data_IF_860155100022
#
_entry.id   IF_860155100022
#
_cell.length_a   1.000
_cell.length_b   1.000
_cell.length_c   1.000
_cell.angle_alpha   90.00
_cell.angle_beta   90.00
_cell.angle_gamma   90.00
#
_symmetry.space_group_name_H-M   'P 1'
#
loop_
_entity.id
_entity.type
_entity.pdbx_description
1 polymer ?
#
# COMPACT_ATOMS: atom_id res chain seq x y z
N UNK A 1 9.08 40.59 -7.25
CA UNK A 1 8.17 39.59 -8.55
C UNK A 1 9.87 39.00 -8.76
N UNK A 2 10.61 39.14 -9.38
CA UNK A 2 11.94 38.05 -9.60
C UNK A 2 12.30 37.02 -8.72
N UNK A 3 12.86 37.42 -7.37
CA UNK A 3 12.84 36.40 -6.35
C UNK A 3 11.92 35.09 -5.99
N UNK A 4 10.88 35.29 -6.69
CA UNK A 4 9.52 34.48 -5.99
C UNK A 4 9.35 33.74 -7.19
N UNK A 5 10.08 33.95 -8.49
CA UNK A 5 10.76 32.84 -9.83
C UNK A 5 11.74 31.95 -9.30
N UNK A 6 12.64 32.61 -8.67
CA UNK A 6 13.63 32.25 -8.44
C UNK A 6 13.54 31.11 -6.76
N UNK A 7 12.66 31.09 -6.13
CA UNK A 7 12.58 30.19 -5.10
C UNK A 7 11.49 28.98 -5.81
N UNK A 8 10.75 29.89 -6.55
CA UNK A 8 9.90 28.41 -7.33
C UNK A 8 11.01 27.53 -8.06
N UNK A 9 12.00 28.16 -8.67
CA UNK A 9 12.74 27.25 -9.53
C UNK A 9 13.56 26.46 -8.74
N UNK A 10 13.80 26.83 -7.62
CA UNK A 10 14.58 25.97 -6.79
C UNK A 10 14.12 25.26 -6.05
N UNK A 11 12.73 25.47 -5.92
CA UNK A 11 11.92 24.35 -5.12
C UNK A 11 11.39 23.05 -5.85
N UNK A 12 11.61 23.54 -7.56
CA UNK A 12 11.17 22.84 -8.19
C UNK A 12 12.32 22.09 -8.22
N UNK A 13 13.87 22.16 -8.76
CA UNK A 13 15.04 21.34 -8.75
C UNK A 13 14.97 20.61 -7.56
N UNK A 14 14.91 21.04 -6.12
CA UNK A 14 14.85 20.23 -5.02
C UNK A 14 14.03 19.15 -5.37
N UNK A 15 12.78 19.37 -5.42
CA UNK A 15 11.58 18.30 -5.63
C UNK A 15 12.05 17.13 -6.95
N UNK A 16 12.69 17.81 -7.80
CA UNK A 16 13.25 16.50 -8.96
C UNK A 16 14.45 15.85 -8.73
N UNK A 17 16.01 16.36 -7.78
CA UNK A 17 16.67 15.43 -6.51
C UNK A 17 16.40 14.71 -5.91
N UNK A 18 15.50 14.87 -5.02
CA UNK A 18 14.40 13.99 -4.00
C UNK A 18 13.88 12.60 -5.27
N UNK A 19 13.27 13.00 -6.02
CA UNK A 19 12.62 11.80 -7.22
C UNK A 19 13.54 11.69 -7.87
N UNK A 20 15.04 11.74 -8.00
CA UNK A 20 16.38 11.42 -8.35
C UNK A 20 16.60 10.09 -7.41
N UNK A 21 16.95 10.59 -6.32
CA UNK A 21 16.92 9.91 -5.60
C UNK A 21 16.59 8.63 -4.83
N UNK A 22 15.16 8.67 -5.03
CA UNK A 22 14.46 7.37 -4.52
C UNK A 22 14.36 6.53 -5.71
N UNK A 23 15.16 6.29 -7.11
CA UNK A 23 15.10 5.68 -8.03
C UNK A 23 16.60 4.93 -7.92
N UNK A 24 17.12 3.78 -7.04
CA UNK A 24 18.19 3.08 -6.86
C UNK A 24 19.03 3.18 -7.59
N UNK A 25 20.29 4.45 -8.02
CA UNK A 25 21.50 4.32 -8.86
C UNK A 25 22.07 5.14 -8.22
N UNK A 26 23.24 4.49 -8.07
CA UNK A 26 24.94 5.26 -7.89
C UNK A 26 24.89 6.40 -8.53
N UNK A 27 25.21 7.70 -7.86
CA UNK A 27 25.80 9.03 -8.31
C UNK A 27 27.22 8.94 -8.55
N UNK A 28 27.06 8.88 -10.27
CA UNK A 28 28.91 9.45 -10.38
C UNK A 28 28.17 10.70 -11.79
N UNK A 29 28.73 11.75 -10.65
CA UNK A 29 28.70 13.28 -11.24
C UNK A 29 29.84 12.97 -12.55
N UNK A 30 28.87 13.19 -14.07
CA UNK A 30 30.13 14.23 -14.56
C UNK A 30 29.49 15.40 -15.24
N UNK A 31 29.96 16.14 -15.47
CA UNK A 31 29.91 17.58 -15.90
C UNK A 31 29.94 17.68 -17.41
N UNK A 32 28.93 18.06 -18.04
CA UNK A 32 29.44 18.51 -19.64
C UNK A 32 28.00 18.25 -20.39
N UNK A 33 26.89 18.90 -21.05
CA UNK A 33 27.02 19.49 -22.21
C UNK A 33 25.95 20.48 -22.04
N UNK A 34 25.88 21.92 -22.23
CA UNK A 34 24.84 22.86 -22.82
C UNK A 34 24.92 22.46 -24.42
N UNK A 35 23.81 22.37 -25.12
CA UNK A 35 23.90 22.81 -26.61
C UNK A 35 22.19 22.49 -27.11
N UNK A 36 21.24 23.31 -27.53
CA UNK A 36 20.98 23.74 -28.50
C UNK A 36 18.86 23.16 -28.69
N UNK A 37 18.32 24.05 -28.89
CA UNK A 37 16.39 23.97 -29.51
C UNK A 37 16.22 23.50 -30.72
N UNK A 38 15.43 22.97 -30.94
CA UNK A 38 14.29 23.11 -32.17
C UNK A 38 14.65 22.43 -33.29
N UNK A 39 13.78 21.40 -33.11
CA UNK A 39 12.50 20.59 -33.98
C UNK A 39 11.56 19.43 -33.47
N UNK A 40 10.18 19.43 -33.64
CA UNK A 40 9.39 19.68 -34.55
C UNK A 40 8.20 19.57 -33.42
N UNK A 41 7.35 20.63 -33.71
CA UNK A 41 5.51 20.26 -33.59
C UNK A 41 5.05 19.64 -34.14
N UNK A 42 3.69 19.24 -34.02
CA UNK A 42 2.68 18.25 -34.98
C UNK A 42 2.83 16.79 -34.90
N UNK A 43 2.03 15.93 -34.62
CA UNK A 43 0.35 15.89 -35.28
C UNK A 43 -0.77 15.73 -33.59
N UNK A 44 -1.59 16.04 -33.59
CA UNK A 44 -2.96 16.08 -33.10
C UNK A 44 -3.78 15.20 -34.50
N UNK A 45 -4.44 14.22 -34.47
CA UNK A 45 -5.66 14.19 -35.01
C UNK A 45 -6.37 12.80 -34.48
N UNK A 46 -7.81 12.90 -34.00
CA UNK A 46 -8.61 12.08 -33.50
C UNK A 46 -8.86 10.71 -34.53
N UNK A 47 -9.22 10.00 -33.48
CA UNK A 47 -10.50 8.89 -33.99
C UNK A 47 -11.05 8.18 -33.30
N UNK A 48 -11.95 8.24 -33.14
CA UNK A 48 -13.25 7.78 -32.36
C UNK A 48 -13.72 6.17 -33.18
N UNK A 49 -13.46 4.68 -32.57
CA UNK A 49 -13.76 3.93 -33.35
C UNK A 49 -15.10 3.38 -32.60
N UNK A 50 -15.95 3.84 -32.88
CA UNK A 50 -17.64 3.21 -32.26
C UNK A 50 -18.19 1.92 -33.08
N UNK A 51 -17.97 0.51 -33.32
CA UNK A 51 -18.53 -0.23 -33.95
C UNK A 51 -19.25 -0.82 -32.94
N UNK A 52 -20.85 -0.76 -33.65
CA UNK A 52 -21.77 -2.13 -33.25
C UNK A 52 -21.63 -2.65 -34.25
N UNK A 53 -21.70 -4.07 -33.85
CA UNK A 53 -21.73 -5.34 -34.70
C UNK A 53 -23.21 -6.12 -34.35
N UNK A 54 -24.36 -6.23 -35.34
CA UNK A 54 -25.34 -7.04 -35.27
C UNK A 54 -25.12 -8.02 -36.04
N UNK A 55 -25.39 -9.08 -36.07
CA UNK A 55 -25.24 -10.50 -36.24
C UNK A 55 -24.74 -10.30 -37.97
N UNK A 56 -23.40 -11.16 -38.31
CA UNK A 56 -23.14 -11.74 -39.79
C UNK A 56 -22.31 -13.15 -39.38
N UNK A 57 -22.73 -14.48 -39.58
CA UNK A 57 -21.41 -15.26 -39.26
C UNK A 57 -20.51 -15.49 -40.28
N UNK A 58 -19.40 -15.15 -40.13
CA UNK A 58 -18.12 -15.89 -41.52
C UNK A 58 -16.93 -15.75 -40.44
N UNK A 59 -16.46 -17.48 -39.90
CA UNK A 59 -15.25 -17.40 -39.08
C UNK A 59 -13.80 -16.61 -39.87
N UNK A 60 -13.61 -15.42 -39.51
CA UNK A 60 -12.42 -15.26 -39.95
C UNK A 60 -11.04 -15.72 -38.81
N UNK A 61 -10.35 -16.73 -39.26
CA UNK A 61 -9.07 -16.99 -38.45
C UNK A 61 -8.19 -15.64 -37.92
N UNK A 62 -8.46 -15.64 -36.64
CA UNK A 62 -7.47 -14.81 -35.74
C UNK A 62 -5.96 -14.96 -36.33
N UNK A 63 -4.99 -14.06 -36.79
CA UNK A 63 -4.14 -14.36 -37.28
C UNK A 63 -3.03 -14.60 -36.34
N UNK A 64 -2.04 -15.16 -35.94
CA UNK A 64 -1.08 -15.83 -35.20
C UNK A 64 0.02 -14.94 -34.36
N UNK A 65 -0.07 -13.43 -34.63
CA UNK A 65 0.59 -12.22 -34.01
C UNK A 65 -0.05 -11.62 -32.77
N UNK A 66 -1.46 -11.81 -32.69
CA UNK A 66 -2.24 -11.33 -31.32
C UNK A 66 -1.71 -12.51 -30.31
N UNK A 67 -1.96 -13.25 -30.58
CA UNK A 67 -1.91 -14.80 -29.55
C UNK A 67 -0.72 -14.19 -28.83
N UNK A 68 0.77 -14.20 -30.00
CA UNK A 68 1.92 -13.66 -29.11
C UNK A 68 2.07 -12.91 -28.24
N UNK A 69 1.29 -11.53 -28.56
CA UNK A 69 1.48 -10.62 -27.85
C UNK A 69 0.62 -10.64 -26.40
N UNK A 70 -0.64 -11.00 -26.42
CA UNK A 70 -1.20 -11.78 -25.40
C UNK A 70 -0.60 -12.62 -24.56
N UNK A 71 0.07 -14.17 -25.14
CA UNK A 71 0.96 -14.90 -24.60
C UNK A 71 2.14 -14.08 -23.55
N UNK A 72 2.72 -13.16 -24.77
CA UNK A 72 3.87 -12.63 -24.17
C UNK A 72 3.50 -11.55 -22.87
N UNK A 73 2.01 -10.80 -22.75
CA UNK A 73 1.49 -9.61 -22.10
C UNK A 73 1.24 -10.70 -20.54
N UNK A 74 0.79 -12.12 -20.88
CA UNK A 74 0.47 -12.91 -19.62
C UNK A 74 2.06 -13.19 -18.71
N UNK A 75 2.88 -13.90 -20.28
CA UNK A 75 4.08 -14.44 -19.79
C UNK A 75 4.79 -13.25 -18.42
N UNK A 76 4.44 -11.90 -18.96
CA UNK A 76 5.36 -10.66 -18.42
C UNK A 76 4.55 -10.69 -17.77
N UNK A 77 3.30 -10.77 -16.84
CA UNK A 77 2.35 -10.50 -15.74
C UNK A 77 3.00 -11.47 -14.99
N UNK A 78 3.21 -13.18 -15.55
CA UNK A 78 3.26 -13.84 -14.51
C UNK A 78 4.91 -13.74 -13.77
N UNK A 79 5.99 -13.17 -15.17
CA UNK A 79 7.13 -13.00 -14.21
C UNK A 79 7.44 -11.91 -13.37
N UNK A 80 6.76 -11.55 -12.80
CA UNK A 80 6.92 -9.73 -11.82
C UNK A 80 6.10 -10.48 -10.45
N UNK A 81 5.61 -11.49 -10.22
CA UNK A 81 5.21 -12.13 -8.80
C UNK A 81 6.62 -12.55 -7.91
N UNK A 82 6.95 -11.95 -6.69
CA UNK A 82 7.81 -12.48 -6.01
C UNK A 82 7.29 -13.18 -4.61
N UNK A 83 7.36 -14.34 -4.29
CA UNK A 83 6.71 -15.10 -3.59
C UNK A 83 7.41 -14.78 -2.00
N UNK A 84 6.74 -14.15 -0.65
CA UNK A 84 7.00 -14.58 0.61
C UNK A 84 8.17 -15.74 0.76
N UNK A 85 9.53 -15.92 1.43
CA UNK A 85 10.02 -16.83 1.90
C UNK A 85 9.33 -17.42 3.51
N UNK A 86 9.04 -16.68 3.47
CA UNK A 86 7.74 -17.34 5.08
C UNK A 86 6.10 -17.28 5.19
N UNK A 87 5.73 -18.40 5.74
CA UNK A 87 4.32 -18.80 5.47
C UNK A 87 3.60 -17.94 6.78
N UNK A 88 2.79 -16.82 6.61
CA UNK A 88 2.04 -16.02 7.63
C UNK A 88 1.10 -17.09 8.30
N UNK A 89 0.76 -18.31 7.30
CA UNK A 89 -0.42 -18.35 8.04
C UNK A 89 -0.09 -19.40 9.83
N UNK A 90 1.26 -19.43 9.69
CA UNK A 90 1.93 -19.67 11.35
C UNK A 90 1.32 -18.26 12.19
N UNK A 91 1.52 -17.15 11.57
CA UNK A 91 0.92 -15.91 12.57
C UNK A 91 -0.58 -16.14 12.43
N UNK A 92 -1.57 -16.48 11.79
CA UNK A 92 -2.82 -16.73 11.45
C UNK A 92 -3.51 -17.75 12.59
N UNK A 93 -2.68 -18.83 12.50
CA UNK A 93 -3.36 -20.22 13.29
C UNK A 93 -2.92 -20.75 14.24
N UNK A 94 -1.78 -20.07 14.73
CA UNK A 94 -1.18 -20.13 16.09
C UNK A 94 -1.40 -19.37 16.98
N UNK A 95 -1.71 -19.89 18.67
CA UNK A 95 -1.90 -18.82 19.66
C UNK A 95 -0.19 -18.43 19.98
N UNK A 96 0.39 -19.38 19.31
CA UNK A 96 2.35 -18.83 20.35
C UNK A 96 3.16 -19.48 19.20
N UNK A 97 4.27 -18.28 18.70
CA UNK A 97 5.09 -18.75 18.13
C UNK A 97 6.26 -18.53 18.88
N UNK A 98 7.52 -19.34 18.78
CA UNK A 98 8.46 -19.19 19.36
C UNK A 98 8.79 -18.51 21.09
N UNK A 99 7.56 -18.68 21.59
CA UNK A 99 7.54 -18.79 23.30
C UNK A 99 6.70 -17.49 22.89
N UNK A 100 6.16 -16.50 21.79
CA UNK A 100 5.54 -15.21 21.73
C UNK A 100 4.09 -15.72 22.01
N UNK A 101 3.35 -15.17 22.94
CA UNK A 101 1.62 -15.38 22.71
C UNK A 101 1.10 -14.78 21.71
N UNK A 102 0.36 -15.01 20.47
CA UNK A 102 -0.20 -14.27 19.98
C UNK A 102 -1.85 -14.31 20.03
N UNK A 103 -2.25 -13.00 20.43
CA UNK A 103 -3.38 -12.59 20.18
C UNK A 103 -4.36 -11.83 19.25
N UNK A 104 -5.86 -12.52 18.91
CA UNK A 104 -6.48 -11.60 17.73
C UNK A 104 -7.47 -10.47 18.20
N UNK A 105 -6.97 -9.08 17.30
CA UNK A 105 -7.90 -8.11 17.63
C UNK A 105 -8.71 -7.56 16.57
N UNK A 106 -9.80 -7.59 16.11
CA UNK A 106 -10.96 -7.64 15.23
C UNK A 106 -11.05 -5.65 15.17
N UNK A 107 -10.56 -5.11 14.34
CA UNK A 107 -10.50 -3.49 14.35
C UNK A 107 -12.31 -3.40 13.48
N UNK A 108 -12.98 -4.00 13.38
CA UNK A 108 -13.96 -3.69 12.65
C UNK A 108 -14.39 -4.24 11.03
N UNK A 109 -14.74 -3.53 10.12
CA UNK A 109 -14.82 -4.06 8.51
C UNK A 109 -14.12 -2.42 7.91
N UNK A 110 -13.83 -2.77 7.09
CA UNK A 110 -13.48 -1.84 6.45
C UNK A 110 -13.90 -1.62 4.64
N UNK A 111 -14.81 -0.80 4.19
CA UNK A 111 -15.43 -0.34 3.36
C UNK A 111 -14.23 -0.26 1.80
N UNK A 112 -14.33 -1.40 0.71
CA UNK A 112 -13.58 -1.03 -0.32
C UNK A 112 -14.53 -1.23 -1.48
N UNK A 113 -14.95 0.51 -1.80
CA UNK A 113 -16.13 0.85 -2.65
C UNK A 113 -15.27 0.62 -4.46
N UNK A 114 -13.91 0.75 -4.44
CA UNK A 114 -13.27 0.25 -5.64
C UNK A 114 -12.61 -0.56 -5.54
N UNK A 115 -12.00 -1.35 -4.28
CA UNK A 115 -11.49 -2.62 -4.40
C UNK A 115 -10.01 -1.79 -4.40
N UNK A 116 -9.40 -1.14 -5.38
CA UNK A 116 -8.42 -0.73 -5.28
C UNK A 116 -7.95 -0.21 -3.74
N UNK A 117 -6.72 -1.02 -3.39
CA UNK A 117 -6.09 -0.90 -1.79
C UNK A 117 -4.88 -0.18 -2.24
N UNK A 118 -4.97 1.05 -1.77
CA UNK A 118 -3.28 2.01 -1.10
C UNK A 118 -2.38 1.26 0.48
N UNK A 119 -1.22 0.94 0.63
CA UNK A 119 -0.89 0.48 1.92
C UNK A 119 -0.10 2.11 2.14
N UNK A 120 0.07 2.76 3.22
CA UNK A 120 1.08 3.34 3.55
C UNK A 120 0.97 4.13 5.31
N UNK A 121 1.81 4.68 5.55
CA UNK A 121 1.39 5.78 6.48
C UNK A 121 0.72 6.49 6.31
N UNK A 122 -0.71 7.08 7.03
CA UNK A 122 -1.60 7.90 6.36
C UNK A 122 -1.06 9.00 6.77
N UNK A 123 -0.71 9.59 7.88
CA UNK A 123 -0.53 10.84 8.19
C UNK A 123 0.76 11.48 7.83
N UNK A 124 1.78 10.83 6.72
CA UNK A 124 3.18 11.39 6.56
C UNK A 124 3.12 11.52 4.85
N UNK A 125 1.89 10.34 4.20
CA UNK A 125 2.18 10.19 2.79
C UNK A 125 1.43 10.36 2.26
N UNK A 126 1.40 11.25 1.47
CA UNK A 126 0.04 11.83 0.73
C UNK A 126 -0.14 11.32 -0.38
N UNK A 127 0.81 10.25 -1.31
CA UNK A 127 0.82 9.79 -2.28
C UNK A 127 -0.22 8.75 -2.67
N UNK A 128 -1.47 8.49 -2.99
CA UNK A 128 -2.36 7.97 -3.56
C UNK A 128 -2.42 6.94 -4.65
N UNK A 129 -0.93 6.51 -4.04
CA UNK A 129 -0.52 5.04 -5.43
C UNK A 129 -1.39 3.63 -5.11
N UNK A 130 -2.21 3.26 -5.39
CA UNK A 130 -2.88 1.94 -5.15
C UNK A 130 -1.69 0.93 -5.63
N UNK A 131 -1.79 -0.10 -4.79
CA UNK A 131 -1.31 -1.74 -5.20
C UNK A 131 -2.02 -2.29 -6.48
N UNK A 132 -0.77 -2.91 -7.28
CA UNK A 132 -1.06 -3.26 -8.80
C UNK A 132 -2.46 -4.07 -8.93
N UNK A 133 -2.80 -5.16 -7.96
CA UNK A 133 -3.57 -5.83 -7.79
C UNK A 133 -5.22 -5.23 -7.21
N UNK A 134 -5.95 -5.27 -7.18
CA UNK A 134 -7.55 -5.39 -6.85
C UNK A 134 -8.08 -6.38 -6.43
N UNK A 135 -8.97 -6.12 -5.50
CA UNK A 135 -10.23 -6.63 -4.82
C UNK A 135 -11.49 -6.67 -5.63
N UNK A 136 -12.75 -6.90 -5.36
CA UNK A 136 -13.66 -7.31 -5.89
C UNK A 136 -14.72 -6.07 -4.88
N UNK A 137 -15.14 -4.80 -4.87
CA UNK A 137 -15.66 -3.84 -3.94
C UNK A 137 -16.61 -4.74 -2.94
N UNK A 138 -16.37 -4.22 -1.91
CA UNK A 138 -17.36 -5.06 -1.17
C UNK A 138 -16.77 -4.18 0.71
N UNK A 139 -17.14 -4.74 1.88
CA UNK A 139 -16.95 -4.67 3.04
C UNK A 139 -16.18 -6.21 3.89
N UNK A 140 -14.98 -5.83 4.31
CA UNK A 140 -13.86 -6.61 4.43
C UNK A 140 -13.46 -6.55 6.07
N UNK A 141 -13.25 -7.79 6.61
CA UNK A 141 -12.67 -7.98 7.90
C UNK A 141 -11.47 -7.18 8.53
N UNK A 142 -11.05 -6.39 9.23
CA UNK A 142 -9.62 -6.40 9.67
C UNK A 142 -9.43 -6.36 10.74
N UNK A 143 -8.07 -7.64 11.10
CA UNK A 143 -7.66 -8.14 12.13
C UNK A 143 -6.72 -7.96 12.26
N UNK A 144 -5.86 -7.60 13.61
CA UNK A 144 -5.02 -7.90 13.65
C UNK A 144 -4.40 -8.90 14.96
N UNK A 145 -3.09 -9.08 14.84
CA UNK A 145 -2.29 -10.49 15.21
C UNK A 145 -1.52 -9.62 16.34
N UNK A 146 -1.39 -9.63 17.67
CA UNK A 146 -0.68 -8.98 18.38
C UNK A 146 0.17 -9.66 19.44
N UNK A 147 1.73 -9.88 18.97
CA UNK A 147 2.57 -10.86 19.76
C UNK A 147 2.45 -9.85 21.10
N UNK A 148 2.59 -10.70 22.45
CA UNK A 148 2.73 -10.54 23.85
C UNK A 148 4.30 -10.58 23.93
N UNK A 149 5.08 -9.68 23.70
CA UNK A 149 6.38 -9.62 23.93
C UNK A 149 7.13 -9.37 25.27
N UNK A 150 8.30 -10.16 25.54
CA UNK A 150 8.49 -9.55 27.01
C UNK A 150 9.10 -8.41 27.29
N UNK A 151 9.95 -8.13 26.29
CA UNK A 151 10.42 -6.89 26.76
C UNK A 151 9.82 -5.57 26.50
N UNK A 152 9.26 -5.24 25.49
CA UNK A 152 8.86 -4.14 24.59
C UNK A 152 7.51 -4.25 25.10
N UNK A 153 6.22 -5.09 25.64
CA UNK A 153 5.30 -5.16 25.80
C UNK A 153 4.33 -5.43 24.33
N UNK A 154 3.21 -5.13 24.79
CA UNK A 154 1.92 -5.72 22.86
C UNK A 154 2.60 -5.22 21.78
N UNK A 155 2.71 -5.61 20.69
CA UNK A 155 3.17 -5.55 19.82
C UNK A 155 1.83 -6.06 18.64
N UNK A 156 1.94 -4.89 17.80
CA UNK A 156 1.32 -5.61 16.40
C UNK A 156 2.27 -6.24 15.26
N UNK A 157 2.23 -7.34 15.12
CA UNK A 157 2.86 -8.50 14.78
C UNK A 157 2.04 -8.35 13.25
N UNK A 158 1.11 -8.02 12.72
CA UNK A 158 0.47 -8.70 11.67
C UNK A 158 -0.57 -7.45 11.52
N UNK A 159 -1.02 -6.97 10.15
CA UNK A 159 -2.90 -6.63 9.61
C UNK A 159 -2.79 -7.47 9.34
N UNK A 160 -4.17 -7.60 8.83
CA UNK A 160 -5.05 -8.56 7.64
C UNK A 160 -6.07 -8.18 8.02
N UNK A 161 -5.98 -7.52 6.15
CA UNK A 161 -7.73 -7.78 5.39
C UNK A 161 -8.24 -8.67 5.05
N UNK A 162 -8.93 -9.59 5.58
CA UNK A 162 -9.88 -10.66 4.73
C UNK A 162 -10.44 -10.40 3.85
N UNK A 163 -10.39 -10.84 2.67
CA UNK A 163 -10.91 -11.18 1.76
C UNK A 163 -12.13 -12.21 1.39
N UNK A 164 -11.40 -13.07 1.81
CA UNK A 164 -12.12 -14.27 2.04
C UNK A 164 -11.92 -15.46 3.15
N UNK A 165 -12.69 -16.45 3.24
CA UNK A 165 -12.04 -17.23 4.76
C UNK A 165 -11.35 -18.39 4.33
N UNK A 166 -10.97 -18.37 2.89
CA UNK A 166 -10.30 -19.34 2.37
C UNK A 166 -9.00 -19.51 3.12
N UNK A 167 -8.12 -20.60 3.56
CA UNK A 167 -6.80 -20.43 3.36
C UNK A 167 -5.78 -20.10 2.41
N UNK A 168 -4.93 -19.30 2.10
CA UNK A 168 -3.76 -19.23 1.58
C UNK A 168 -2.82 -19.87 1.44
N UNK A 169 -2.18 -20.28 0.53
CA UNK A 169 -1.13 -21.72 -0.09
C UNK A 169 0.56 -20.98 -0.39
N UNK A 170 0.03 -19.84 -0.60
CA UNK A 170 1.56 -19.30 -0.92
C UNK A 170 1.12 -17.43 -0.52
N UNK A 171 2.11 -16.83 -0.54
CA UNK A 171 1.97 -15.24 0.07
C UNK A 171 2.91 -14.56 -1.07
N UNK A 172 2.14 -13.65 -1.89
CA UNK A 172 2.87 -12.85 -3.24
C UNK A 172 3.22 -11.46 -2.52
N UNK A 173 3.98 -10.50 -2.77
CA UNK A 173 4.48 -9.72 -2.18
C UNK A 173 3.82 -8.39 -2.97
N UNK A 174 3.04 -7.49 -2.56
CA UNK A 174 2.10 -6.34 -2.52
C UNK A 174 2.72 -5.45 -3.68
N UNK A 175 3.06 -5.48 -4.69
CA UNK A 175 3.71 -4.49 -5.33
C UNK A 175 2.24 -3.51 -6.05
N UNK A 176 3.36 -2.24 -6.21
CA UNK A 176 2.28 -0.87 -7.06
C UNK A 176 3.03 -1.36 -8.43
N UNK A 177 1.98 -0.54 -9.28
CA UNK A 177 2.01 -0.92 -10.92
C UNK A 177 3.37 -0.25 -11.10
N UNK A 178 4.27 0.87 -10.48
CA UNK A 178 6.02 0.93 -10.79
C UNK A 178 7.15 0.41 -10.20
N UNK A 179 6.20 -0.71 -9.39
CA UNK A 179 7.30 -1.42 -8.59
C UNK A 179 7.39 -2.97 -9.29
N UNK A 180 8.86 -3.48 -9.42
CA UNK A 180 8.98 -4.40 -10.37
C UNK A 180 9.70 -5.40 -9.60
N UNK A 181 9.01 -6.90 -9.20
CA UNK A 181 10.59 -7.58 -8.40
C UNK A 181 11.55 -8.61 -8.84
N UNK A 182 11.12 -7.67 -10.55
CA UNK A 182 13.20 -8.59 -10.79
C UNK A 182 14.00 -7.42 -10.71
N UNK A 183 14.01 -6.24 -9.75
CA UNK A 183 15.00 -5.67 -9.22
C UNK A 183 15.14 -6.37 -7.70
N UNK A 184 14.38 -6.76 -7.29
CA UNK A 184 15.07 -7.57 -6.13
C UNK A 184 15.60 -8.72 -6.83
N UNK A 185 17.08 -9.09 -5.54
CA UNK A 185 17.68 -9.87 -6.40
C UNK A 185 17.72 -10.76 -5.20
N UNK A 186 18.24 -10.69 -3.59
CA UNK A 186 17.91 -11.19 -3.35
C UNK A 186 16.67 -12.12 -2.30
N UNK A 187 16.87 -13.08 -1.84
CA UNK A 187 15.27 -13.58 -1.67
C UNK A 187 14.64 -12.65 -0.05
N UNK A 188 15.40 -12.04 0.76
CA UNK A 188 14.59 -11.49 1.68
C UNK A 188 14.24 -10.17 1.38
N UNK A 189 14.62 -9.91 0.30
CA UNK A 189 14.58 -8.41 -0.32
C UNK A 189 13.48 -7.97 -0.80
N UNK A 190 12.80 -6.87 -0.28
CA UNK A 190 11.15 -6.58 -0.70
C UNK A 190 11.12 -4.88 -0.79
N UNK A 191 10.02 -4.63 -1.58
CA UNK A 191 9.46 -3.52 -2.23
C UNK A 191 8.58 -3.20 -0.81
N UNK A 192 8.35 -2.53 0.09
CA UNK A 192 7.75 -2.02 1.39
C UNK A 192 6.77 -0.26 1.22
N UNK A 193 6.18 -0.21 2.58
CA UNK A 193 5.79 1.64 2.03
C UNK A 193 6.50 1.86 3.71
N UNK A 194 7.01 3.35 3.45
CA UNK A 194 7.91 4.18 4.70
C UNK A 194 6.48 4.19 5.34
N UNK A 195 7.49 4.30 6.80
CA UNK A 195 6.33 4.89 8.09
C UNK A 195 7.17 5.64 8.63
N UNK A 196 7.04 6.69 9.25
CA UNK A 196 7.31 7.82 10.04
C UNK A 196 6.52 8.39 11.17
N UNK A 197 5.32 8.24 11.50
CA UNK A 197 4.48 8.69 12.13
C UNK A 197 4.14 7.62 12.99
N UNK A 198 4.56 6.09 13.15
CA UNK A 198 4.80 4.82 13.40
C UNK A 198 3.11 4.27 13.63
N UNK A 199 2.61 4.98 12.05
CA UNK A 199 1.60 4.44 11.97
C UNK A 199 1.11 3.32 10.66
N UNK A 200 0.59 2.74 10.74
CA UNK A 200 0.16 1.95 9.37
C UNK A 200 -1.07 1.68 8.68
N UNK A 201 -1.49 1.90 7.52
CA UNK A 201 -2.85 2.02 7.11
C UNK A 201 -3.22 0.63 5.97
N UNK A 202 -3.93 0.28 5.75
CA UNK A 202 -4.61 0.14 4.58
C UNK A 202 -6.24 0.86 4.10
N UNK A 203 -6.49 1.47 3.07
CA UNK A 203 -7.59 1.59 3.03
C UNK A 203 -7.75 2.01 1.11
N UNK A 204 -9.46 2.18 1.01
CA UNK A 204 -9.63 2.48 -0.53
C UNK A 204 -9.12 3.35 -0.91
N UNK A 205 -9.07 4.05 -2.50
CA UNK A 205 -8.41 4.55 -3.15
C UNK A 205 -9.68 5.83 -3.05
N UNK A 206 -10.91 5.71 -2.66
CA UNK A 206 -12.04 6.21 -2.37
C UNK A 206 -12.25 7.06 -0.87
N UNK A 207 -11.52 6.17 -0.64
CA UNK A 207 -11.06 6.88 1.39
C UNK A 207 -10.14 7.70 1.05
N UNK A 208 -8.69 7.63 0.34
CA UNK A 208 -7.76 8.18 0.00
C UNK A 208 -8.11 9.69 -0.46
N UNK A 209 -8.70 9.71 -1.44
CA UNK A 209 -9.78 10.90 -1.85
C UNK A 209 -10.31 11.86 -0.60
N UNK A 210 -11.44 11.26 -0.16
CA UNK A 210 -11.92 11.90 0.94
C UNK A 210 -11.19 12.27 2.28
N UNK A 211 -9.99 11.15 2.42
CA UNK A 211 -9.01 11.68 3.71
C UNK A 211 -7.89 12.75 2.95
N UNK A 212 -7.64 13.04 1.45
CA UNK A 212 -6.84 14.16 1.32
C UNK A 212 -7.66 15.23 1.42
N UNK A 213 -9.07 15.49 1.10
CA UNK A 213 -9.96 16.77 1.35
C UNK A 213 -9.95 17.18 2.46
N UNK A 214 -10.38 15.96 3.67
CA UNK A 214 -10.24 16.00 5.38
C UNK A 214 -8.64 16.95 5.75
N UNK A 215 -8.07 16.49 5.55
CA UNK A 215 -6.63 16.83 5.59
C UNK A 215 -6.17 18.54 5.63
N UNK A 216 -6.88 18.57 4.11
CA UNK A 216 -6.79 19.56 3.59
C UNK A 216 -7.54 20.69 4.63
N UNK A 217 -9.15 20.88 4.47
CA UNK A 217 -9.86 21.14 5.12
C UNK A 217 -9.32 21.35 6.83
N UNK A 218 -8.45 20.63 7.32
CA UNK A 218 -8.35 20.38 8.82
C UNK A 218 -7.15 21.58 8.43
N UNK A 219 -6.00 21.90 7.97
CA UNK A 219 -5.24 22.88 8.02
C UNK A 219 -5.66 24.31 7.34
N UNK A 220 -6.16 24.40 6.48
CA UNK A 220 -7.06 25.17 5.89
C UNK A 220 -7.66 26.47 7.14
N UNK A 221 -8.68 25.43 8.33
CA UNK A 221 -8.84 26.28 9.26
C UNK A 221 -7.82 26.85 10.25
N UNK A 222 -6.80 26.24 10.45
CA UNK A 222 -5.84 26.14 11.12
C UNK A 222 -4.60 25.38 10.99
N UNK A 223 -3.70 26.20 10.58
CA UNK A 223 -2.25 25.29 9.70
C UNK A 223 -0.97 25.21 10.83
N UNK A 224 -1.94 25.84 12.06
CA UNK A 224 -0.57 25.58 13.31
C UNK A 224 -0.82 24.52 14.12
N UNK A 225 -1.90 24.02 13.87
CA UNK A 225 -2.51 22.26 14.50
C UNK A 225 -1.52 21.25 14.09
N UNK A 226 -1.20 20.19 14.37
CA UNK A 226 -1.26 18.37 14.35
C UNK A 226 -2.20 17.46 14.18
N UNK A 227 -2.65 17.34 13.08
CA UNK A 227 -3.87 16.64 12.71
C UNK A 227 -4.10 15.44 13.69
N UNK A 228 -2.61 14.77 14.47
CA UNK A 228 -2.65 13.46 15.51
C UNK A 228 -3.03 14.56 16.85
N UNK A 229 -2.50 15.22 16.94
CA UNK A 229 -2.64 15.38 18.68
C UNK A 229 -4.28 16.01 18.67
N UNK A 230 -4.05 17.16 17.72
CA UNK A 230 -5.43 17.69 17.77
C UNK A 230 -6.68 17.20 17.35
N UNK A 231 -6.60 15.96 16.80
CA UNK A 231 -7.33 15.65 15.96
C UNK A 231 -7.70 13.96 16.44
N UNK A 232 -7.12 13.20 15.94
CA UNK A 232 -6.89 11.42 16.09
C UNK A 232 -6.74 10.85 17.39
N UNK A 233 -5.76 11.63 18.07
CA UNK A 233 -5.41 11.56 19.26
C UNK A 233 -6.97 10.77 20.07
N UNK A 234 -7.74 12.25 19.96
CA UNK A 234 -9.09 11.49 20.87
C UNK A 234 -9.60 10.19 20.30
N UNK A 235 -9.83 9.86 18.87
CA UNK A 235 -10.27 8.94 18.58
C UNK A 235 -9.26 7.96 19.09
N UNK A 236 -8.19 7.95 19.42
CA UNK A 236 -7.53 6.76 19.79
C UNK A 236 -7.53 6.21 20.82
N UNK A 237 -7.78 7.65 21.61
CA UNK A 237 -7.78 7.34 22.83
C UNK A 237 -9.18 6.54 23.77
N UNK A 238 -10.20 6.39 22.44
CA UNK A 238 -11.42 5.53 22.32
C UNK A 238 -11.35 4.14 22.50
N UNK A 239 -10.14 3.72 22.06
CA UNK A 239 -9.84 2.07 21.86
C UNK A 239 -8.72 2.10 22.70
N UNK A 240 -8.46 3.25 24.20
CA UNK A 240 -7.37 2.86 25.14
C UNK A 240 -7.83 1.05 25.84
N UNK A 241 -6.80 0.43 26.02
CA UNK A 241 -6.65 -0.50 26.63
C UNK A 241 -7.32 -0.50 28.28
N UNK A 242 -6.79 0.68 29.39
CA UNK A 242 -6.47 0.96 30.06
C UNK A 242 -6.96 2.48 30.28
N UNK A 243 -8.52 2.97 30.07
CA UNK A 243 -8.82 4.24 30.01
C UNK A 243 -8.38 5.26 31.08
N UNK A 244 -8.07 4.56 32.70
CA UNK A 244 -7.58 5.42 33.59
C UNK A 244 -5.64 5.33 33.69
N UNK A 245 -5.14 4.90 32.60
CA UNK A 245 -4.08 5.19 32.65
C UNK A 245 -3.44 6.16 31.25
N UNK A 246 -3.39 7.57 31.64
CA UNK A 246 -3.33 8.71 30.92
C UNK A 246 -2.06 8.59 29.66
N UNK A 247 -0.99 7.29 30.07
CA UNK A 247 -0.47 7.18 29.41
C UNK A 247 -0.73 6.24 28.06
N UNK A 248 -1.79 5.64 27.99
CA UNK A 248 -2.73 4.36 27.54
C UNK A 248 -3.34 5.36 26.57
N UNK A 249 -2.71 5.82 25.15
CA UNK A 249 -3.54 7.03 24.25
C UNK A 249 -4.25 5.85 23.21
N UNK A 250 -4.58 4.61 23.10
CA UNK A 250 -4.98 3.36 22.59
C UNK A 250 -4.06 3.27 21.16
N UNK A 251 -4.36 2.27 20.62
CA UNK A 251 -2.86 1.88 19.76
C UNK A 251 -3.55 1.74 18.07
N UNK A 252 -5.11 1.69 18.02
CA UNK A 252 -5.70 1.87 16.59
C UNK A 252 -6.84 3.15 16.53
N UNK A 253 -7.05 2.90 15.47
CA UNK A 253 -8.61 3.40 15.04
C UNK A 253 -9.06 2.76 13.67
N UNK A 254 -10.32 2.47 13.63
CA UNK A 254 -11.12 2.38 12.18
C UNK A 254 -11.83 3.90 12.00
N UNK A 255 -11.68 4.78 11.44
CA UNK A 255 -12.30 5.99 11.85
C UNK A 255 -13.28 6.00 10.36
N UNK A 256 -14.48 6.37 10.47
CA UNK A 256 -15.80 6.54 9.57
C UNK A 256 -15.84 8.09 8.94
N UNK A 257 -15.54 8.19 7.89
CA UNK A 257 -16.27 9.67 7.64
C UNK A 257 -17.37 10.18 7.84
N UNK A 258 -17.70 11.43 8.11
CA UNK A 258 -19.42 11.75 8.59
C UNK A 258 -20.01 12.12 7.47
N UNK A 259 -21.32 11.26 6.86
CA UNK A 259 -22.04 11.41 6.10
C UNK A 259 -21.41 10.50 4.82
N UNK A 260 -20.65 9.77 5.07
CA UNK A 260 -19.84 8.39 3.95
C UNK A 260 -19.98 7.37 4.44
N UNK A 261 -19.83 5.91 3.73
CA UNK A 261 -19.88 4.95 4.57
C UNK A 261 -18.22 4.52 4.25
N UNK A 262 -17.35 5.65 3.79
CA UNK A 262 -15.95 5.44 3.41
C UNK A 262 -15.26 5.74 4.98
N UNK A 263 -14.08 5.16 5.40
CA UNK A 263 -12.95 4.22 6.37
C UNK A 263 -12.17 4.20 6.45
N UNK A 264 -11.17 4.72 7.36
CA UNK A 264 -9.74 4.34 7.15
C UNK A 264 -9.04 4.11 8.57
N UNK A 265 -8.61 3.04 8.88
CA UNK A 265 -8.30 2.23 9.72
C UNK A 265 -7.13 2.86 10.04
N UNK A 266 -5.99 3.03 11.01
CA UNK A 266 -5.02 3.59 11.27
C UNK A 266 -4.52 2.69 12.59
N UNK A 267 -3.21 2.21 12.40
CA UNK A 267 -3.03 0.75 13.53
C UNK A 267 -1.18 1.22 13.97
N UNK A 268 -1.00 1.57 15.02
CA UNK A 268 0.87 1.34 15.35
C UNK A 268 1.07 0.22 14.77
N UNK A 269 2.24 0.40 14.21
CA UNK A 269 3.14 -0.36 12.99
C UNK A 269 4.13 -0.93 13.96
N UNK A 270 3.92 -2.11 14.33
CA UNK A 270 5.43 -2.52 15.03
C UNK A 270 5.88 -2.25 16.40
N UNK A 271 7.14 -1.87 16.02
CA UNK A 271 8.49 -1.07 16.69
C UNK A 271 8.27 0.35 16.55
N UNK A 272 7.51 1.34 15.73
CA UNK A 272 7.24 2.70 15.28
C UNK A 272 7.25 2.64 13.58
N UNK A 273 8.71 3.53 13.53
CA UNK A 273 9.28 3.96 11.99
C UNK A 273 9.96 3.00 10.98
N UNK A 274 10.19 2.55 10.02
CA UNK A 274 10.38 1.95 9.23
C UNK A 274 9.56 1.82 7.81
N UNK A 275 10.50 0.44 7.41
CA UNK A 275 9.69 0.05 5.77
C UNK A 275 9.65 -1.27 5.77
N UNK A 276 8.32 -1.33 5.75
CA UNK A 276 6.89 -2.62 6.13
C UNK A 276 6.55 -2.74 4.56
N UNK A 277 6.82 -4.57 4.08
CA UNK A 277 6.32 -5.24 3.37
C UNK A 277 4.74 -5.30 3.45
N UNK A 278 3.83 -5.37 2.41
CA UNK A 278 2.82 -5.75 2.28
C UNK A 278 2.47 -7.30 1.24
N UNK A 279 1.70 -8.15 1.46
CA UNK A 279 1.34 -9.30 0.72
C UNK A 279 -0.07 -9.73 0.40
N UNK A 280 0.37 -10.79 -0.39
CA UNK A 280 -1.55 -11.43 -0.92
C UNK A 280 -1.42 -12.63 -0.49
N UNK A 281 -2.19 -12.77 0.56
CA UNK A 281 -2.36 -14.08 0.26
C UNK A 281 -3.11 -15.08 -0.75
N UNK A 282 -2.37 -15.98 -1.62
CA UNK A 282 -3.36 -16.50 -2.54
C UNK A 282 -3.64 -17.97 -2.40
N UNK A 283 -4.82 -18.49 -2.81
CA UNK A 283 -5.78 -19.79 -2.25
C UNK A 283 -5.37 -20.98 -3.01
N UNK A 284 -5.89 -21.88 -3.01
CA UNK A 284 -5.42 -23.14 -4.27
C UNK A 284 -5.76 -22.80 -5.66
N UNK A 285 -6.62 -22.16 -5.87
CA UNK A 285 -7.63 -21.92 -7.01
C UNK A 285 -6.76 -20.43 -7.45
N UNK A 286 -5.69 -19.98 -6.99
CA UNK A 286 -5.26 -18.25 -7.66
C UNK A 286 -6.04 -17.10 -7.07
N UNK A 287 -6.70 -17.34 -6.24
CA UNK A 287 -7.61 -16.06 -5.85
C UNK A 287 -6.83 -16.01 -4.52
N UNK A 288 -7.23 -14.31 -4.81
CA UNK A 288 -6.65 -13.63 -3.51
C UNK A 288 -7.67 -14.19 -1.80
N UNK A 289 -6.91 -14.33 -0.55
CA UNK A 289 -7.46 -14.20 0.59
C UNK A 289 -7.79 -13.13 1.14
N UNK A 290 -6.23 -12.74 1.33
CA UNK A 290 -6.15 -11.31 1.96
C UNK A 290 -5.00 -10.54 1.82
N UNK A 291 -5.03 -9.63 2.30
CA UNK A 291 -3.93 -8.37 2.21
C UNK A 291 -3.84 -8.42 3.53
N UNK A 292 -1.98 -8.25 3.91
CA UNK A 292 -1.16 -8.53 4.92
C UNK A 292 -0.15 -7.17 4.62
N UNK A 293 0.01 -6.87 6.15
CA UNK A 293 1.54 -6.12 6.38
C UNK A 293 1.92 -6.72 7.37
N UNK A 294 3.27 -7.32 7.48
CA UNK A 294 4.02 -7.65 8.29
C UNK A 294 5.34 -6.56 8.96
N UNK A 295 4.89 -6.44 10.19
CA UNK A 295 6.04 -5.30 11.20
C UNK A 295 7.01 -5.68 11.40
N UNK A 296 7.52 -7.18 11.32
CA UNK A 296 8.83 -8.09 11.52
C UNK A 296 8.64 -8.22 13.00
N UNK A 297 7.56 -8.02 14.01
CA UNK A 297 7.64 -8.45 15.39
C UNK A 297 7.74 -9.84 15.73
N UNK A 298 7.57 -10.56 14.76
CA UNK A 298 7.99 -12.04 15.41
C UNK A 298 8.52 -12.43 13.89
N UNK A 299 9.44 -13.51 14.47
CA UNK A 299 10.68 -13.82 13.74
C UNK A 299 9.60 -15.19 12.99
N UNK A 300 10.04 -15.77 11.70
CA UNK A 300 9.28 -16.79 11.16
C UNK A 300 10.05 -17.54 10.56
N UNK A 301 10.26 -18.98 10.78
CA UNK A 301 10.81 -19.76 9.37
C UNK A 301 11.24 -19.67 8.41
N UNK A 302 12.19 -19.62 7.71
CA UNK A 302 12.01 -19.79 6.09
C UNK A 302 11.64 -20.60 5.07
N UNK A 303 10.63 -20.68 4.54
CA UNK A 303 10.65 -21.78 3.65
C UNK A 303 11.70 -22.33 2.59
N UNK A 304 11.84 -23.45 2.63
CA UNK A 304 13.80 -24.57 2.30
C UNK A 304 12.89 -24.40 0.43
N UNK A 305 13.47 -23.42 0.17
CA UNK A 305 13.40 -24.15 -1.32
C UNK A 305 13.71 -25.22 -2.22
#
# INVERSE_FOLDING_TARGET
>A
KKLAILAFIVSAEEKALRKAANVGGKLTINKQLIGNNNQMKKIIFSSLIINLFACNSQTKKVEPKNESLIQKSIEKSSNNEKESIVDYNLILENKKIDGIEISLLNIGNLNLPTGKIIVCDPLVYTELTPLSKSVNPGNYPIKIYIAKTKKSGDRFALAKLEITDKKAVKWILALRENENSNELKEDDSFFGFPVDAGLASFFDYKTGLEFDKFQKEFYERDPTKNIYDDFFETEFKKNAVNKNDPKDVGNWINYKFPKTELNIPMFQSGYGDGLYPAYWGIDANGKITSLIIDFFVVELPELKK
#
